data_IF_585470779085
#
_entry.id   IF_585470779085
#
_cell.length_a   1.000
_cell.length_b   1.000
_cell.length_c   1.000
_cell.angle_alpha   90.00
_cell.angle_beta   90.00
_cell.angle_gamma   90.00
#
_symmetry.space_group_name_H-M   'P 1'
#
loop_
_entity.id
_entity.type
_entity.pdbx_description
1 polymer ?
#
# COMPACT_ATOMS: atom_id res chain seq x y z
N UNK A 1 -21.53 32.26 -15.02
CA UNK A 1 -20.66 32.12 -13.80
C UNK A 1 -20.06 30.26 -13.98
N UNK A 2 -18.62 30.59 -14.36
CA UNK A 2 -17.67 29.38 -14.17
C UNK A 2 -17.72 28.76 -12.86
N UNK A 3 -18.36 27.46 -12.99
CA UNK A 3 -18.40 26.90 -12.01
C UNK A 3 -16.65 25.97 -12.75
N UNK A 4 -16.09 26.06 -11.53
CA UNK A 4 -14.88 26.06 -10.84
C UNK A 4 -14.90 24.44 -10.72
N UNK A 5 -14.53 23.07 -11.66
CA UNK A 5 -14.76 22.35 -11.37
C UNK A 5 -13.53 21.59 -10.43
N UNK A 6 -14.16 21.80 -9.23
CA UNK A 6 -12.66 21.46 -8.19
C UNK A 6 -12.17 20.01 -8.69
N UNK A 7 -10.83 19.33 -8.93
CA UNK A 7 -10.41 19.03 -9.34
C UNK A 7 -10.15 17.83 -7.99
N UNK A 8 -10.63 16.46 -8.50
CA UNK A 8 -10.13 15.56 -7.01
C UNK A 8 -8.86 15.52 -6.98
N UNK A 9 -8.00 15.46 -5.93
CA UNK A 9 -6.61 15.21 -5.69
C UNK A 9 -6.93 13.69 -6.23
N UNK A 10 -5.23 13.68 -6.69
CA UNK A 10 -4.85 12.29 -6.48
C UNK A 10 -3.87 11.97 -5.35
N UNK A 11 -4.96 10.55 -4.74
CA UNK A 11 -4.85 9.88 -3.61
C UNK A 11 -3.33 9.24 -3.59
N UNK A 12 -3.52 8.26 -5.19
CA UNK A 12 -1.99 7.73 -5.02
C UNK A 12 -0.90 8.41 -4.85
N UNK A 13 -0.97 9.66 -5.74
CA UNK A 13 0.65 10.79 -4.84
C UNK A 13 0.69 10.86 -3.78
N UNK A 14 -0.19 11.07 -3.22
CA UNK A 14 -0.25 11.30 -1.95
C UNK A 14 0.33 10.13 -0.85
N UNK A 15 -0.14 9.08 -1.14
CA UNK A 15 0.35 7.96 -0.88
C UNK A 15 1.61 7.68 -0.73
N UNK A 16 2.25 8.24 -2.04
CA UNK A 16 3.77 7.87 -3.12
C UNK A 16 4.71 8.87 -2.06
N UNK A 17 3.60 10.23 -1.92
CA UNK A 17 4.66 11.45 -1.12
C UNK A 17 4.87 10.68 0.23
N UNK A 18 4.04 10.08 1.23
CA UNK A 18 4.36 9.80 2.19
C UNK A 18 5.26 8.90 2.24
N UNK A 19 5.13 7.91 1.55
CA UNK A 19 6.47 6.41 1.83
C UNK A 19 7.48 7.18 1.52
N UNK A 20 7.52 7.94 0.52
CA UNK A 20 9.01 8.62 0.03
C UNK A 20 9.95 9.78 1.33
N UNK A 21 8.80 10.25 1.73
CA UNK A 21 8.91 10.99 3.33
C UNK A 21 9.62 10.10 3.90
N UNK A 22 8.75 9.39 4.42
CA UNK A 22 8.94 8.40 6.01
C UNK A 22 10.34 7.63 5.26
N UNK A 23 10.77 7.35 4.54
CA UNK A 23 11.90 6.28 4.21
C UNK A 23 13.08 7.33 4.14
N UNK A 24 13.09 8.23 3.58
CA UNK A 24 14.26 9.53 4.25
C UNK A 24 14.36 10.02 5.61
N UNK A 25 13.17 10.25 6.23
CA UNK A 25 13.32 10.70 7.33
C UNK A 25 13.07 10.10 8.56
N UNK A 26 12.97 8.26 8.84
CA UNK A 26 12.80 7.29 9.62
C UNK A 26 13.36 6.26 9.48
N UNK A 27 14.45 5.65 10.08
CA UNK A 27 15.02 4.57 10.14
C UNK A 27 14.73 3.38 9.81
N UNK A 28 13.32 2.59 10.41
CA UNK A 28 12.78 1.82 10.41
C UNK A 28 11.86 1.70 9.13
N UNK A 29 12.15 2.63 8.28
CA UNK A 29 11.35 2.68 6.88
C UNK A 29 12.43 2.55 5.65
N UNK A 30 13.90 3.69 5.74
CA UNK A 30 14.81 3.18 5.24
C UNK A 30 15.58 2.82 4.12
N UNK A 31 14.98 1.69 4.36
CA UNK A 31 15.03 0.61 3.41
C UNK A 31 14.01 0.46 2.08
N UNK A 32 12.79 0.94 2.44
CA UNK A 32 12.08 1.66 1.36
C UNK A 32 12.07 2.06 -0.08
N UNK A 33 11.42 1.85 -1.15
CA UNK A 33 11.97 2.72 -2.48
C UNK A 33 10.58 1.96 -2.74
N UNK A 34 9.64 3.84 -2.67
CA UNK A 34 8.14 3.99 -3.06
C UNK A 34 7.90 3.57 -4.26
N UNK A 35 9.27 3.94 -5.61
CA UNK A 35 8.87 4.01 -6.54
C UNK A 35 8.64 2.07 -7.03
N UNK A 36 9.25 1.29 -6.34
CA UNK A 36 8.74 -0.27 -6.41
C UNK A 36 7.42 -1.02 -5.32
N UNK A 37 6.90 0.06 -4.90
CA UNK A 37 5.70 -0.09 -3.93
C UNK A 37 4.26 0.62 -4.68
N UNK A 38 3.12 -0.41 -5.34
CA UNK A 38 1.97 -0.54 -5.80
C UNK A 38 1.35 0.06 -5.09
N UNK A 39 0.50 1.24 -5.05
CA UNK A 39 -1.01 1.55 -3.97
C UNK A 39 -2.11 1.86 -4.81
N UNK A 40 -2.82 0.51 -4.54
CA UNK A 40 -4.50 0.42 -5.18
C UNK A 40 -5.62 1.02 -4.14
N UNK A 41 -6.63 1.30 -4.17
CA UNK A 41 -7.61 0.93 -3.40
C UNK A 41 -8.28 -0.50 -4.64
N UNK A 42 -9.08 -0.89 -3.36
CA UNK A 42 -9.55 -2.66 -3.47
C UNK A 42 -10.74 -3.17 -2.99
N UNK A 43 -11.29 -4.02 -3.28
CA UNK A 43 -12.53 -4.68 -2.44
C UNK A 43 -12.44 -4.52 -1.19
N UNK A 44 -13.60 -4.97 -0.43
CA UNK A 44 -13.88 -5.19 0.67
C UNK A 44 -13.55 -6.41 1.34
N UNK A 45 -12.72 -6.05 2.41
CA UNK A 45 -12.17 -7.67 2.82
C UNK A 45 -11.92 -7.59 4.25
N UNK A 46 -12.45 -8.66 5.29
CA UNK A 46 -12.96 -8.35 6.55
C UNK A 46 -13.06 -7.35 6.98
N UNK A 47 -12.43 -7.02 8.75
CA UNK A 47 -12.38 -5.54 9.15
C UNK A 47 -11.16 -4.60 8.61
N UNK A 48 -10.13 -5.46 7.51
CA UNK A 48 -8.54 -4.44 7.55
C UNK A 48 -9.46 -3.06 6.31
N UNK A 49 -7.65 -2.34 7.06
CA UNK A 49 -8.34 -0.99 6.40
C UNK A 49 -7.34 -0.89 5.29
N UNK A 50 -6.28 -1.82 5.29
CA UNK A 50 -5.14 -2.30 4.00
C UNK A 50 -4.49 -3.11 4.19
N UNK A 51 -3.91 -3.79 2.92
CA UNK A 51 -3.05 -5.07 3.19
C UNK A 51 -2.25 -4.62 2.15
N UNK A 52 -0.68 -4.93 2.29
CA UNK A 52 0.37 -5.48 1.82
C UNK A 52 0.46 -7.26 1.15
N UNK A 53 1.03 -6.75 -0.10
CA UNK A 53 0.94 -8.20 -0.52
C UNK A 53 2.24 -8.34 -1.20
N UNK A 54 3.36 -9.01 -1.16
CA UNK A 54 4.78 -9.25 -2.33
C UNK A 54 4.27 -10.03 -3.55
N UNK A 55 4.73 -9.37 -4.48
CA UNK A 55 4.42 -9.63 -6.02
C UNK A 55 5.57 -10.82 -6.44
N UNK A 56 6.01 -10.61 -5.34
CA UNK A 56 7.39 -11.55 -5.86
C UNK A 56 7.65 -12.82 -5.13
N UNK A 57 8.60 -13.47 -5.25
CA UNK A 57 9.36 -14.26 -4.24
C UNK A 57 10.87 -13.69 -3.81
N UNK A 58 11.61 -14.47 -2.47
CA UNK A 58 12.82 -13.92 -2.39
C UNK A 58 13.78 -13.57 -3.07
N UNK A 59 14.34 -12.03 -2.72
CA UNK A 59 15.11 -11.98 -3.79
C UNK A 59 14.54 -11.22 -5.31
N UNK A 60 13.82 -10.93 -5.39
CA UNK A 60 13.10 -10.62 -6.09
C UNK A 60 12.65 -11.60 -7.54
N UNK A 61 12.42 -13.08 -7.33
CA UNK A 61 12.24 -13.98 -8.18
C UNK A 61 10.94 -13.67 -8.86
N UNK A 62 10.57 -14.60 -9.37
CA UNK A 62 9.33 -15.04 -10.06
C UNK A 62 8.99 -15.99 -9.82
N UNK A 63 9.71 -17.18 -9.59
CA UNK A 63 9.40 -18.54 -9.73
C UNK A 63 10.49 -18.77 -8.17
N UNK A 64 9.65 -19.68 -7.23
CA UNK A 64 10.47 -20.27 -5.96
C UNK A 64 11.09 -21.59 -6.30
N UNK A 65 11.41 -22.06 -5.28
CA UNK A 65 12.46 -23.42 -5.38
C UNK A 65 11.32 -24.67 -5.37
N UNK A 66 9.84 -24.30 -5.51
CA UNK A 66 8.78 -25.36 -5.49
C UNK A 66 8.01 -25.35 -7.14
N UNK A 67 8.81 -24.34 -7.58
CA UNK A 67 8.23 -24.04 -9.08
C UNK A 67 6.72 -23.39 -9.38
N UNK A 68 6.34 -22.57 -7.95
CA UNK A 68 5.01 -21.82 -7.91
C UNK A 68 5.53 -20.49 -8.88
N UNK A 69 4.96 -19.97 -9.48
CA UNK A 69 4.99 -18.86 -10.50
C UNK A 69 4.51 -17.53 -10.12
N UNK A 70 4.89 -16.38 -9.91
CA UNK A 70 4.44 -15.05 -9.75
C UNK A 70 4.02 -14.24 -10.86
N UNK A 71 3.17 -13.27 -11.27
CA UNK A 71 2.93 -12.40 -12.33
C UNK A 71 3.90 -11.71 -11.97
N UNK A 72 4.46 -11.13 -13.19
CA UNK A 72 5.74 -9.85 -13.34
C UNK A 72 4.20 -8.69 -13.32
N UNK A 73 4.73 -7.61 -12.62
CA UNK A 73 4.02 -6.54 -12.39
C UNK A 73 4.99 -5.68 -12.60
N UNK A 74 4.56 -4.62 -13.96
CA UNK A 74 5.56 -3.55 -14.12
C UNK A 74 4.83 -2.04 -14.23
N UNK A 75 4.86 -0.94 -13.62
CA UNK A 75 4.80 0.22 -13.65
C UNK A 75 5.83 0.87 -14.14
N UNK A 76 5.60 2.30 -14.88
CA UNK A 76 6.66 2.59 -15.74
C UNK A 76 7.53 2.28 -15.99
N UNK A 77 7.43 1.00 -16.35
CA UNK A 77 9.16 0.09 -17.19
C UNK A 77 9.43 -0.59 -15.79
N UNK A 78 9.49 -0.04 -14.63
CA UNK A 78 9.65 -0.53 -13.50
C UNK A 78 8.80 -2.02 -12.42
N UNK A 79 9.80 -2.72 -12.25
CA UNK A 79 8.77 -4.11 -11.64
C UNK A 79 9.08 -3.80 -10.37
N UNK A 80 7.31 -3.86 -10.04
CA UNK A 80 6.62 -3.34 -8.50
C UNK A 80 7.31 -4.51 -7.32
N UNK A 81 7.21 -4.43 -6.24
CA UNK A 81 7.41 -5.00 -4.96
C UNK A 81 6.74 -5.93 -4.42
N UNK A 82 5.98 -5.06 -3.85
CA UNK A 82 4.74 -4.93 -3.35
C UNK A 82 3.86 -4.25 -3.61
N UNK A 83 2.73 -4.69 -3.49
CA UNK A 83 1.10 -3.70 -3.18
C UNK A 83 0.34 -3.95 -2.29
N UNK A 84 0.45 -2.37 -2.24
CA UNK A 84 -0.36 -1.71 -0.61
C UNK A 84 -1.77 -1.50 -1.75
N UNK A 85 -2.84 -2.47 -1.16
CA UNK A 85 -4.48 -2.54 -1.80
C UNK A 85 -5.09 -1.78 -0.01
N UNK A 86 -5.45 -0.60 -0.43
CA UNK A 86 -6.10 0.24 0.77
C UNK A 86 -7.73 -0.41 0.15
N UNK A 87 -8.09 -0.48 1.68
CA UNK A 87 -9.98 -1.24 1.76
C UNK A 87 -10.50 -0.19 2.19
N UNK A 88 -11.98 -0.28 1.93
CA UNK A 88 -13.38 0.02 2.12
C UNK A 88 -13.55 1.04 3.81
N UNK A 89 -12.91 0.57 4.64
CA UNK A 89 -12.65 1.18 6.10
C UNK A 89 -11.77 2.29 6.15
N UNK A 90 -10.55 1.80 4.97
CA UNK A 90 -9.81 3.07 4.97
C UNK A 90 -10.37 4.15 4.36
N UNK A 91 -11.12 4.73 3.46
CA UNK A 91 -11.70 5.50 2.75
C UNK A 91 -12.96 6.09 3.72
N UNK A 92 -13.77 5.13 4.33
CA UNK A 92 -15.32 5.17 4.81
C UNK A 92 -15.28 5.64 6.42
N UNK A 93 -14.07 5.05 7.01
CA UNK A 93 -14.24 4.73 8.25
C UNK A 93 -12.44 5.03 9.24
N UNK A 94 -11.91 6.46 8.44
CA UNK A 94 -11.09 6.72 9.61
C UNK A 94 -10.68 8.37 9.43
N UNK A 95 -9.47 8.85 10.79
CA UNK A 95 -9.49 10.00 11.17
C UNK A 95 -7.91 10.11 10.08
N UNK A 96 -7.64 11.27 9.66
CA UNK A 96 -6.44 11.86 9.33
C UNK A 96 -5.17 10.27 9.51
N UNK A 97 -5.23 10.47 11.24
CA UNK A 97 -3.88 10.09 11.70
C UNK A 97 -4.07 8.35 11.65
N UNK A 98 -5.37 7.66 11.48
CA UNK A 98 -5.96 6.09 11.16
C UNK A 98 -5.55 5.53 10.26
N UNK A 99 -5.36 6.73 8.85
CA UNK A 99 -5.25 6.72 7.54
C UNK A 99 -3.11 6.58 7.68
N UNK A 100 -2.73 7.49 7.97
CA UNK A 100 -1.20 7.51 8.44
C UNK A 100 -0.49 6.15 8.51
N UNK A 101 -1.23 5.48 10.01
CA UNK A 101 -0.90 4.90 10.49
C UNK A 101 -1.35 3.49 9.84
N UNK A 102 -2.45 3.30 9.06
CA UNK A 102 -2.84 2.22 8.04
C UNK A 102 -1.74 2.30 7.42
N UNK A 103 -1.14 2.96 6.60
CA UNK A 103 0.17 2.93 5.66
C UNK A 103 1.40 2.51 5.97
N UNK A 104 1.56 3.14 7.39
CA UNK A 104 3.08 3.04 7.81
C UNK A 104 3.06 1.48 8.28
N UNK A 105 2.03 1.14 8.52
CA UNK A 105 1.69 -0.10 9.47
C UNK A 105 2.03 -1.71 7.98
N UNK A 106 1.31 -0.86 7.15
CA UNK A 106 1.23 -2.14 5.68
C UNK A 106 3.28 -1.42 5.14
N UNK A 107 3.40 -0.86 5.45
CA UNK A 107 4.64 -0.42 4.90
C UNK A 107 5.91 -1.62 6.23
N UNK A 108 5.41 -1.54 7.45
CA UNK A 108 6.45 -1.79 8.55
C UNK A 108 6.12 -3.93 8.18
N UNK A 109 5.31 -4.15 7.17
CA UNK A 109 5.25 -5.46 6.94
C UNK A 109 6.61 -5.85 5.92
N UNK A 110 7.08 -5.07 5.74
CA UNK A 110 7.73 -5.07 4.30
C UNK A 110 9.37 -5.45 5.00
N UNK A 111 9.65 -6.70 4.38
CA UNK A 111 11.26 -6.72 4.89
C UNK A 111 12.09 -5.82 4.65
N UNK A 112 13.18 -5.68 6.13
CA UNK A 112 14.06 -4.74 5.67
C UNK A 112 15.14 -5.09 4.97
N UNK A 113 15.43 -6.28 4.11
CA UNK A 113 16.18 -6.49 2.71
C UNK A 113 15.49 -5.51 1.34
N UNK A 114 14.28 -5.61 1.56
CA UNK A 114 13.56 -5.02 0.29
C UNK A 114 13.44 -5.45 -0.96
N UNK A 115 13.64 -7.07 -0.51
CA UNK A 115 13.78 -8.29 -1.44
C UNK A 115 12.68 -8.90 -2.19
N UNK A 116 11.23 -8.37 -2.31
CA UNK A 116 10.15 -9.16 -2.43
C UNK A 116 9.62 -10.01 -1.37
N UNK A 117 9.92 -9.87 0.02
CA UNK A 117 9.24 -10.65 0.72
C UNK A 117 8.46 -9.55 2.33
N UNK A 118 7.98 -10.04 2.71
CA UNK A 118 7.49 -10.10 4.12
C UNK A 118 8.57 -10.38 5.37
N UNK A 119 8.48 -9.22 6.36
CA UNK A 119 9.33 -9.65 7.31
C UNK A 119 8.23 -10.52 8.41
N UNK A 120 8.69 -11.54 8.54
CA UNK A 120 7.97 -12.71 9.21
C UNK A 120 8.07 -12.06 10.55
N UNK A 121 8.79 -11.96 11.40
CA UNK A 121 8.43 -11.30 12.70
C UNK A 121 7.75 -9.93 13.01
N UNK A 122 7.18 -9.17 11.79
CA UNK A 122 6.14 -8.23 11.71
C UNK A 122 5.07 -8.64 11.06
N UNK A 123 4.73 -10.46 11.05
CA UNK A 123 3.67 -10.87 10.77
C UNK A 123 2.80 -11.32 12.01
N UNK A 124 1.45 -10.28 12.28
CA UNK A 124 0.69 -10.61 13.72
C UNK A 124 0.29 -12.16 14.00
N UNK A 125 0.39 -12.96 13.17
CA UNK A 125 0.23 -14.32 13.17
C UNK A 125 1.10 -14.92 14.27
N UNK A 126 2.56 -14.33 14.31
CA UNK A 126 4.11 -14.51 14.37
C UNK A 126 4.23 -13.92 15.42
N UNK A 127 3.75 -12.72 15.75
CA UNK A 127 4.20 -11.27 16.46
C UNK A 127 3.29 -11.63 17.94
N UNK A 128 1.78 -11.58 17.37
CA UNK A 128 0.45 -11.10 18.31
C UNK A 128 0.55 -9.62 18.99
N UNK A 129 0.83 -9.37 20.05
CA UNK A 129 0.75 -8.61 20.71
C UNK A 129 1.99 -7.46 20.67
N UNK A 130 3.38 -8.52 20.44
CA UNK A 130 4.30 -7.76 20.05
C UNK A 130 4.86 -7.02 18.88
N UNK A 131 3.35 -6.90 17.71
CA UNK A 131 4.00 -6.15 16.76
C UNK A 131 3.54 -4.90 17.16
N UNK A 132 2.65 -4.85 17.90
CA UNK A 132 1.82 -3.19 18.15
C UNK A 132 2.97 -3.08 19.36
N UNK A 133 3.48 -3.55 19.87
CA UNK A 133 4.54 -2.78 20.99
C UNK A 133 5.59 -2.40 20.35
N UNK A 134 5.86 -3.10 18.71
CA UNK A 134 7.13 -2.20 18.16
C UNK A 134 6.64 -1.44 17.23
N UNK A 135 5.54 -1.53 16.96
CA UNK A 135 4.70 -0.50 15.76
C UNK A 135 4.60 0.67 16.15
N UNK A 136 3.91 0.89 17.30
CA UNK A 136 3.11 1.81 18.22
C UNK A 136 4.01 3.38 18.74
N UNK A 137 5.23 2.68 18.76
CA UNK A 137 6.42 3.81 18.97
C UNK A 137 7.12 4.54 17.65
N UNK A 138 6.91 3.54 16.90
CA UNK A 138 7.34 4.39 15.32
C UNK A 138 6.39 5.03 14.32
N UNK A 139 5.19 4.75 15.32
CA UNK A 139 4.13 5.13 14.52
C UNK A 139 4.02 6.87 14.96
N UNK A 140 3.98 6.94 16.51
CA UNK A 140 3.93 7.90 17.00
C UNK A 140 4.99 9.08 17.05
N UNK A 141 6.40 8.64 16.68
CA UNK A 141 7.68 9.12 16.50
C UNK A 141 7.36 9.85 14.41
N UNK A 142 7.16 8.87 13.79
CA UNK A 142 6.70 9.45 12.37
C UNK A 142 5.63 10.38 12.96
N UNK A 143 4.46 10.36 13.11
CA UNK A 143 3.23 11.31 13.41
C UNK A 143 3.94 12.85 13.65
N UNK A 144 4.29 12.95 14.71
CA UNK A 144 5.07 14.09 15.17
C UNK A 144 6.03 14.66 14.48
N UNK A 145 6.28 14.28 13.54
CA UNK A 145 7.34 14.70 12.67
C UNK A 145 6.81 15.40 11.37
N UNK A 146 5.86 14.69 11.03
CA UNK A 146 5.07 14.77 9.60
C UNK A 146 4.86 16.05 9.46
N UNK A 147 5.38 16.59 8.36
CA UNK A 147 5.03 17.86 7.80
C UNK A 147 3.30 17.90 7.36
N UNK A 148 2.69 19.13 8.00
CA UNK A 148 1.00 19.43 7.80
C UNK A 148 0.91 18.80 5.94
N UNK A 149 1.50 19.70 5.31
CA UNK A 149 1.09 19.16 3.60
C UNK A 149 1.04 17.47 3.40
N UNK A 150 1.83 16.73 3.88
CA UNK A 150 2.01 15.59 3.93
C UNK A 150 0.75 15.00 4.18
N UNK A 151 0.18 15.98 5.71
CA UNK A 151 -0.92 14.50 6.26
C UNK A 151 -2.58 15.40 5.97
N UNK A 152 -1.98 16.68 4.80
CA UNK A 152 -3.71 17.25 4.41
C UNK A 152 -4.32 16.48 3.91
N UNK A 153 -3.46 15.50 2.51
CA UNK A 153 -4.37 14.62 1.70
C UNK A 153 -5.30 13.46 2.63
N UNK A 154 -4.36 13.06 3.17
CA UNK A 154 -5.48 12.23 4.65
C UNK A 154 -6.53 12.71 5.22
N UNK A 155 -6.59 13.96 5.32
CA UNK A 155 -7.97 14.92 6.06
C UNK A 155 -9.13 15.10 5.15
N UNK A 156 -8.69 14.98 3.67
CA UNK A 156 -9.85 15.28 3.06
C UNK A 156 -11.10 14.75 2.48
N UNK A 157 -11.84 15.34 2.96
CA UNK A 157 -13.30 14.78 2.74
C UNK A 157 -13.90 15.40 1.64
N UNK A 158 -14.59 14.22 0.76
CA UNK A 158 -14.47 14.24 -0.65
C UNK A 158 -14.09 13.21 -1.31
N UNK A 159 -14.60 13.35 -2.91
CA UNK A 159 -14.15 12.56 -4.25
C UNK A 159 -12.61 12.83 -4.40
N UNK A 160 -11.81 11.40 -4.20
CA UNK A 160 -10.76 11.09 -4.62
C UNK A 160 -10.38 10.43 -5.83
N UNK A 161 -8.81 10.51 -6.91
CA UNK A 161 -8.79 9.67 -7.64
C UNK A 161 -7.55 9.03 -7.36
N UNK A 162 -7.90 7.49 -7.23
CA UNK A 162 -6.70 6.64 -7.02
C UNK A 162 -6.60 5.43 -7.41
N UNK A 163 -5.81 4.82 -8.35
CA UNK A 163 -5.17 3.66 -9.33
C UNK A 163 -6.18 2.43 -8.44
N UNK A 164 -6.86 1.73 -9.37
CA UNK A 164 -7.68 0.27 -9.18
C UNK A 164 -7.09 -0.58 -9.94
N UNK A 165 -6.82 -2.01 -9.64
CA UNK A 165 -6.77 -3.36 -10.61
C UNK A 165 -8.26 -3.10 -11.46
N UNK A 166 -7.76 -3.07 -12.75
CA UNK A 166 -8.41 -2.89 -13.93
C UNK A 166 -8.83 -5.05 -13.90
N UNK A 167 -7.69 -5.53 -13.71
CA UNK A 167 -7.48 -6.97 -14.03
C UNK A 167 -6.63 -6.95 -12.72
N UNK A 168 -6.76 -7.94 -11.69
CA UNK A 168 -6.21 -8.38 -10.45
C UNK A 168 -5.71 -9.64 -10.87
N UNK A 169 -4.18 -9.20 -10.63
CA UNK A 169 -2.91 -10.24 -10.53
C UNK A 169 -3.86 -11.48 -9.14
N UNK A 170 -3.84 -12.65 -9.56
CA UNK A 170 -4.51 -13.58 -8.98
C UNK A 170 -3.20 -13.67 -8.01
N UNK A 171 -3.58 -14.17 -6.51
CA UNK A 171 -2.78 -14.73 -5.25
C UNK A 171 -2.47 -16.46 -6.01
N UNK A 172 -1.24 -16.52 -5.94
CA UNK A 172 -1.38 -18.45 -5.39
C UNK A 172 -1.68 -18.69 -3.98
N UNK A 173 -2.84 -18.64 -3.86
CA UNK A 173 -3.40 -19.70 -2.85
C UNK A 173 -3.03 -21.18 -3.49
N UNK A 174 -2.74 -22.34 -2.20
CA UNK A 174 -3.15 -23.75 -2.41
C UNK A 174 -4.20 -24.38 -2.68
N UNK A 175 -4.54 -24.55 -4.30
CA UNK A 175 -6.08 -25.16 -5.18
C UNK A 175 -6.19 -23.96 -5.90
N UNK A 176 -6.00 -22.61 -5.92
CA UNK A 176 -6.26 -21.68 -7.25
C UNK A 176 -5.66 -21.56 -8.14
N UNK A 177 -6.28 -21.56 -9.16
CA UNK A 177 -5.66 -21.27 -10.29
C UNK A 177 -4.56 -20.22 -10.92
N UNK A 178 -3.46 -20.56 -11.31
CA UNK A 178 -2.30 -19.44 -11.49
C UNK A 178 -3.05 -18.44 -12.21
N UNK A 179 -2.53 -17.06 -12.07
CA UNK A 179 -2.93 -16.07 -12.68
C UNK A 179 -2.64 -16.23 -14.17
N UNK A 180 -4.13 -15.91 -15.20
CA UNK A 180 -4.37 -15.72 -16.35
C UNK A 180 -3.16 -15.48 -17.26
N UNK A 181 -2.52 -14.50 -16.44
CA UNK A 181 -1.50 -13.55 -17.39
C UNK A 181 -0.11 -13.56 -16.68
N UNK A 182 0.92 -13.85 -17.59
CA UNK A 182 2.43 -14.00 -17.02
C UNK A 182 2.98 -12.35 -16.82
N UNK A 183 2.18 -11.19 -16.96
CA UNK A 183 2.64 -9.86 -17.04
C UNK A 183 1.83 -9.06 -16.68
N UNK A 184 1.96 -8.14 -16.41
CA UNK A 184 0.68 -6.70 -15.90
C UNK A 184 1.20 -5.51 -15.48
N UNK A 185 1.14 -4.40 -16.50
CA UNK A 185 1.13 -3.06 -16.83
C UNK A 185 -0.04 -1.72 -16.27
N UNK A 186 0.44 -1.15 -16.56
CA UNK A 186 -0.46 -0.09 -16.67
C UNK A 186 -1.73 -0.23 -17.35
N UNK A 187 -1.89 -0.75 -18.11
CA UNK A 187 -2.91 -1.09 -19.47
C UNK A 187 -4.01 -1.74 -18.01
N UNK A 188 -3.88 -2.48 -17.10
CA UNK A 188 -4.54 -3.64 -16.18
C UNK A 188 -4.67 -2.75 -15.12
N UNK A 189 -4.22 -1.29 -14.85
CA UNK A 189 -4.97 -0.75 -14.52
C UNK A 189 -5.72 0.52 -14.36
N UNK A 190 -6.30 0.88 -13.44
CA UNK A 190 -7.43 2.46 -14.22
C UNK A 190 -7.26 3.34 -12.70
N UNK A 191 -7.26 4.71 -12.92
CA UNK A 191 -7.74 5.51 -12.17
C UNK A 191 -9.10 5.48 -11.63
N UNK A 192 -9.66 5.37 -10.04
CA UNK A 192 -10.91 5.27 -9.76
C UNK A 192 -11.32 6.42 -9.12
N UNK A 193 -12.47 6.60 -9.16
CA UNK A 193 -12.94 7.62 -8.32
C UNK A 193 -13.46 6.91 -6.60
N UNK A 194 -13.02 7.64 -5.62
CA UNK A 194 -13.63 7.00 -4.19
C UNK A 194 -13.87 8.14 -3.37
N UNK A 195 -15.14 7.93 -2.92
CA UNK A 195 -15.39 8.73 -1.80
C UNK A 195 -14.86 8.66 -0.05
N UNK A 196 -14.22 9.55 -0.05
CA UNK A 196 -13.51 9.78 1.34
C UNK A 196 -14.02 10.66 2.08
N UNK A 197 -14.59 9.60 3.50
CA UNK A 197 -15.29 10.54 4.40
C UNK A 197 -14.06 10.42 5.73
N UNK A 198 -14.25 11.24 5.81
CA UNK A 198 -12.87 12.01 6.91
C UNK A 198 -13.71 12.25 8.46
N UNK A 199 -13.89 10.83 9.19
CA UNK A 199 -14.06 11.27 10.76
C UNK A 199 -13.53 12.21 11.82
N UNK A 200 -14.30 13.77 12.23
CA UNK A 200 -13.64 14.65 13.25
C UNK A 200 -13.19 13.56 13.98
#
# INVERSE_FOLDING_TARGET
MSKTVRRRPDFTAAVRALITHVARAHEAFSHLKAARILVVAGEARRASRGTVKPLTFAGRKRTDSLGRKKPLVKVNGRQMLYCITLRPLFFRRSTPRQRVATVLHELFHISRQFDGTLDHLRRHDEAGDGFEAQFAPIERKVWRKLPPHLVAPFGYDGEVRILQWLEKPQSWLPGERASHRALYTERHLFEGIVRMKTSV
#
